data_IF_117245587537
#
_entry.id   IF_117245587537
#
_cell.length_a   1.000
_cell.length_b   1.000
_cell.length_c   1.000
_cell.angle_alpha   90.00
_cell.angle_beta   90.00
_cell.angle_gamma   90.00
#
_symmetry.space_group_name_H-M   'P 1'
#
loop_
_entity.id
_entity.type
_entity.pdbx_description
1 polymer ?
#
# COMPACT_ATOMS: atom_id res chain seq x y z
N UNK A 1 -9.69 -13.55 -4.08
CA UNK A 1 -10.75 -13.51 -5.10
C UNK A 1 -11.28 -14.27 -6.09
N UNK A 2 -11.33 -14.50 -6.74
CA UNK A 2 -11.77 -15.42 -7.94
C UNK A 2 -11.57 -16.71 -7.99
N UNK A 3 -10.56 -17.26 -7.75
CA UNK A 3 -10.52 -18.92 -7.13
C UNK A 3 -11.57 -18.99 -5.94
N UNK A 4 -11.91 -18.39 -4.51
CA UNK A 4 -12.51 -18.36 -3.87
C UNK A 4 -13.69 -17.60 -3.95
N UNK A 5 -14.42 -17.18 -4.51
CA UNK A 5 -15.55 -16.58 -5.19
C UNK A 5 -15.79 -15.43 -3.60
N UNK A 6 -14.64 -14.87 -3.45
CA UNK A 6 -15.08 -14.09 -1.80
C UNK A 6 -14.27 -12.81 -2.06
N UNK A 7 -14.05 -12.00 -1.53
CA UNK A 7 -13.30 -10.52 -0.62
C UNK A 7 -13.51 -10.88 0.97
N UNK A 8 -13.87 -11.90 1.68
CA UNK A 8 -13.57 -11.66 2.87
C UNK A 8 -12.43 -11.77 3.55
N UNK A 9 -12.26 -10.72 4.25
CA UNK A 9 -10.59 -10.64 5.07
C UNK A 9 -10.25 -9.65 4.63
N UNK A 10 -10.09 -8.97 3.43
CA UNK A 10 -9.65 -7.96 2.47
C UNK A 10 -10.58 -6.63 2.97
N UNK A 11 -9.68 -5.86 3.45
CA UNK A 11 -10.30 -4.12 3.64
C UNK A 11 -10.52 -3.51 2.13
N UNK A 12 -11.75 -3.45 2.13
CA UNK A 12 -11.57 -2.21 0.79
C UNK A 12 -11.66 -0.89 0.95
N UNK A 13 -11.03 -0.32 2.32
CA UNK A 13 -10.33 1.14 2.24
C UNK A 13 -9.22 1.12 2.05
N UNK A 14 -8.97 0.02 2.26
CA UNK A 14 -7.19 -0.10 2.34
C UNK A 14 -6.82 -0.08 0.56
N UNK A 15 -7.74 -0.90 -0.28
CA UNK A 15 -7.63 -1.21 -1.50
C UNK A 15 -7.91 0.05 -2.13
N UNK A 16 -9.30 0.96 -1.75
CA UNK A 16 -9.41 2.82 -2.01
C UNK A 16 -8.45 2.97 -2.42
N UNK A 17 -7.68 3.20 -1.04
CA UNK A 17 -6.84 4.05 -0.95
C UNK A 17 -5.30 3.85 -1.63
N UNK A 18 -4.81 2.57 -1.75
CA UNK A 18 -4.32 2.43 -3.04
C UNK A 18 -4.30 2.84 -4.16
N UNK A 19 -5.63 2.61 -4.81
CA UNK A 19 -6.10 3.01 -5.67
C UNK A 19 -6.16 4.71 -6.06
N UNK A 20 -5.97 5.67 -5.43
CA UNK A 20 -5.83 6.80 -5.19
C UNK A 20 -4.52 7.08 -4.84
N UNK A 21 -3.44 6.42 -4.56
CA UNK A 21 -2.15 6.36 -4.19
C UNK A 21 -1.45 6.54 -5.99
N UNK A 22 -2.00 5.49 -6.72
CA UNK A 22 -1.37 5.54 -7.95
C UNK A 22 -2.07 6.64 -8.95
N UNK A 23 -3.35 6.69 -8.82
CA UNK A 23 -3.89 7.45 -9.58
C UNK A 23 -3.27 9.12 -9.56
N UNK A 24 -3.05 9.39 -8.12
CA UNK A 24 -2.10 10.67 -8.00
C UNK A 24 -0.69 10.78 -8.57
N UNK A 25 -0.33 9.40 -8.44
CA UNK A 25 1.49 9.54 -8.49
C UNK A 25 1.21 8.84 -10.12
N UNK A 26 0.26 8.86 -10.55
CA UNK A 26 0.96 8.53 -12.32
C UNK A 26 0.24 9.58 -13.09
N UNK A 27 -0.06 10.77 -13.00
CA UNK A 27 -0.86 12.02 -13.43
C UNK A 27 0.10 12.19 -14.28
N UNK A 28 1.49 11.86 -14.55
CA UNK A 28 2.33 11.74 -15.88
C UNK A 28 2.16 10.13 -16.94
N UNK A 29 0.85 9.66 -16.94
CA UNK A 29 1.20 8.75 -17.59
C UNK A 29 1.03 8.96 -19.23
N UNK A 30 0.52 9.59 -19.45
CA UNK A 30 0.29 9.92 -21.28
C UNK A 30 2.09 10.50 -21.49
N UNK A 31 3.01 11.08 -20.31
CA UNK A 31 4.56 11.86 -20.94
C UNK A 31 5.39 10.70 -20.26
N UNK A 32 4.86 9.47 -20.52
CA UNK A 32 6.19 8.53 -19.53
C UNK A 32 6.76 7.92 -20.92
N UNK A 33 8.19 8.37 -21.17
CA UNK A 33 9.24 7.92 -22.23
C UNK A 33 9.59 6.66 -22.01
N UNK A 34 9.56 5.52 -20.97
CA UNK A 34 9.75 4.32 -21.09
C UNK A 34 8.51 3.53 -21.18
N UNK A 35 8.41 2.99 -22.23
CA UNK A 35 7.65 1.34 -22.41
C UNK A 35 7.19 0.88 -21.34
N UNK A 36 8.24 0.33 -20.56
CA UNK A 36 8.34 -0.60 -19.31
C UNK A 36 7.45 0.33 -18.24
N UNK A 37 7.76 1.51 -17.79
CA UNK A 37 7.20 2.17 -16.85
C UNK A 37 5.57 2.72 -17.44
N UNK A 38 5.35 2.77 -18.79
CA UNK A 38 3.86 2.67 -19.35
C UNK A 38 3.09 1.63 -18.84
N UNK A 39 3.74 0.59 -19.21
CA UNK A 39 2.79 -0.78 -18.98
C UNK A 39 3.20 -0.78 -17.37
N UNK A 40 3.95 -0.76 -16.74
CA UNK A 40 3.81 -0.83 -15.51
C UNK A 40 2.92 0.03 -14.79
N UNK A 41 2.18 1.52 -14.73
CA UNK A 41 1.60 2.23 -14.32
C UNK A 41 0.26 2.15 -14.92
N UNK A 42 -0.20 1.79 -16.01
CA UNK A 42 -1.50 0.90 -16.79
C UNK A 42 -1.89 -0.10 -15.97
N UNK A 43 -0.92 -1.31 -15.64
CA UNK A 43 -1.24 -2.66 -14.82
C UNK A 43 -1.81 -2.32 -13.35
N UNK A 44 -0.91 -1.49 -12.88
CA UNK A 44 -1.11 -1.28 -11.53
C UNK A 44 -2.09 -0.12 -11.09
N UNK A 45 -3.12 0.49 -12.09
CA UNK A 45 -4.14 1.06 -12.15
C UNK A 45 -5.52 0.38 -12.45
N UNK A 46 -5.16 -0.47 -13.67
CA UNK A 46 -5.76 -1.33 -13.75
C UNK A 46 -6.39 -2.76 -13.31
N UNK A 47 -4.90 -2.92 -12.14
CA UNK A 47 -5.18 -4.59 -11.28
C UNK A 47 -5.93 -3.67 -10.31
N UNK A 48 -5.88 -2.55 -9.69
CA UNK A 48 -6.43 -1.85 -8.40
C UNK A 48 -7.55 -1.70 -8.69
N UNK A 49 -8.09 -0.55 -9.47
CA UNK A 49 -9.19 -0.62 -9.95
C UNK A 49 -10.27 -1.93 -10.37
N UNK A 50 -9.65 -3.22 -10.64
CA UNK A 50 -10.46 -4.13 -10.92
C UNK A 50 -10.25 -5.53 -9.39
N UNK A 51 -9.74 -4.79 -8.83
CA UNK A 51 -10.17 -5.68 -7.29
C UNK A 51 -11.41 -4.77 -6.78
N UNK A 52 -10.73 -3.49 -6.97
CA UNK A 52 -12.59 -2.74 -6.25
C UNK A 52 -13.61 -2.99 -7.14
N UNK A 53 -13.56 -3.32 -8.17
CA UNK A 53 -15.00 -3.38 -9.49
C UNK A 53 -15.40 -5.36 -8.54
N UNK A 54 -14.41 -5.76 -8.40
CA UNK A 54 -14.84 -7.25 -7.75
C UNK A 54 -15.15 -7.10 -6.65
N UNK A 55 -14.72 -6.09 -5.61
CA UNK A 55 -15.42 -6.07 -3.96
C UNK A 55 -16.77 -5.35 -4.19
N UNK A 56 -17.27 -4.66 -5.17
CA UNK A 56 -18.27 -3.73 -5.12
C UNK A 56 -19.67 -4.60 -5.68
N UNK A 57 -18.96 -5.14 -6.70
CA UNK A 57 -20.23 -6.14 -7.99
C UNK A 57 -20.32 -7.56 -7.52
N UNK A 58 -18.98 -7.98 -8.44
CA UNK A 58 -19.12 -9.70 -7.99
C UNK A 58 -18.84 -10.59 -6.89
N UNK A 59 -18.20 -9.41 -5.60
CA UNK A 59 -18.09 -10.41 -4.36
C UNK A 59 -18.72 -9.44 -3.36
N UNK A 60 -19.51 -8.56 -3.45
CA UNK A 60 -20.16 -7.79 -2.45
C UNK A 60 -20.94 -7.94 -1.20
N UNK A 61 -21.78 -9.28 -1.55
CA UNK A 61 -22.27 -9.83 -0.67
C UNK A 61 -20.93 -10.35 0.77
N UNK A 62 -20.15 -10.60 0.19
CA UNK A 62 -18.87 -11.40 0.82
C UNK A 62 -18.15 -10.37 1.75
N UNK A 63 -18.24 -9.00 1.26
CA UNK A 63 -17.39 -7.69 2.11
C UNK A 63 -18.87 -7.21 3.47
N UNK A 64 -17.66 -7.73 4.06
CA UNK A 64 -18.90 -7.19 5.21
C UNK A 64 -18.05 -5.61 6.19
N UNK A 65 -19.04 -4.64 5.89
CA UNK A 65 -18.65 -2.63 6.34
C UNK A 65 -18.32 -2.91 7.63
N UNK A 66 -18.98 -3.63 8.40
CA UNK A 66 -18.74 -3.56 10.16
C UNK A 66 -17.83 -4.03 10.46
N UNK A 67 -16.67 -5.14 9.77
CA UNK A 67 -15.14 -4.71 10.22
C UNK A 67 -14.31 -3.68 9.97
N UNK A 68 -14.58 -3.13 8.34
CA UNK A 68 -13.40 -2.38 7.98
C UNK A 68 -14.21 -1.22 8.63
N UNK A 69 -13.79 -0.63 9.47
CA UNK A 69 -14.44 0.47 10.49
C UNK A 69 -13.22 1.88 10.99
N UNK A 70 -12.14 1.74 10.43
CA UNK A 70 -11.31 2.63 10.12
C UNK A 70 -11.40 3.99 10.01
N UNK A 71 -11.34 5.00 10.00
CA UNK A 71 -11.56 6.31 10.09
C UNK A 71 -10.55 6.30 9.01
N UNK A 72 -10.70 6.18 7.57
CA UNK A 72 -9.63 6.96 6.21
C UNK A 72 -9.62 8.46 6.35
N UNK A 73 -10.31 9.45 6.45
CA UNK A 73 -10.71 10.77 7.00
C UNK A 73 -8.70 11.27 7.31
N UNK A 74 -8.36 10.78 8.89
CA UNK A 74 -7.26 11.09 9.35
C UNK A 74 -6.26 10.91 8.29
N UNK A 75 -6.47 9.65 7.62
CA UNK A 75 -5.03 9.45 6.95
C UNK A 75 -4.88 10.10 5.49
N UNK A 76 -6.13 10.59 4.81
CA UNK A 76 -5.61 11.79 3.78
C UNK A 76 -5.50 12.88 4.38
N UNK A 77 -6.48 13.35 5.61
CA UNK A 77 -5.83 14.49 6.09
C UNK A 77 -4.61 15.03 6.05
N UNK A 78 -3.93 13.84 6.96
CA UNK A 78 -2.26 13.76 6.65
C UNK A 78 -1.47 14.01 6.13
N UNK A 79 -1.60 12.66 4.84
CA UNK A 79 -1.21 12.76 4.06
C UNK A 79 -1.06 14.30 3.07
N UNK A 80 -2.25 15.09 2.89
CA UNK A 80 -2.67 16.24 2.61
C UNK A 80 -1.59 17.15 2.81
N UNK A 81 -1.52 16.99 4.52
CA UNK A 81 -0.78 18.18 5.05
C UNK A 81 0.24 18.46 5.00
N UNK A 82 0.85 17.20 5.12
CA UNK A 82 2.33 16.76 4.66
C UNK A 82 2.75 16.75 3.40
N UNK A 83 2.16 16.96 2.18
CA UNK A 83 2.16 16.70 0.80
C UNK A 83 2.35 18.79 0.51
N UNK A 84 1.44 19.27 1.31
CA UNK A 84 1.50 21.02 1.13
C UNK A 84 2.62 21.53 1.91
N UNK A 85 2.55 20.74 3.26
CA UNK A 85 3.80 21.80 4.20
C UNK A 85 5.34 21.14 3.35
N UNK A 86 5.47 20.15 2.44
CA UNK A 86 6.61 19.75 2.60
C UNK A 86 6.79 19.18 1.09
N UNK A 87 6.86 19.77 -0.03
CA UNK A 87 6.83 19.28 -1.50
C UNK A 87 8.55 20.08 -1.91
N UNK A 88 8.90 19.47 -2.52
CA UNK A 88 10.35 20.11 -3.26
C UNK A 88 10.12 20.86 -3.88
N UNK A 89 8.73 21.41 -4.72
CA UNK A 89 8.35 21.98 -5.44
C UNK A 89 7.08 22.47 -5.57
N UNK A 90 6.65 23.16 -5.18
CA UNK A 90 5.08 23.95 -5.10
C UNK A 90 4.74 24.09 -6.97
N UNK A 91 4.38 23.02 -7.52
CA UNK A 91 3.58 22.80 -8.56
C UNK A 91 2.87 21.63 -8.37
N UNK A 92 1.53 21.45 -8.85
CA UNK A 92 0.88 20.58 -8.82
C UNK A 92 0.69 19.08 -8.59
N UNK A 93 1.84 19.11 -9.71
CA UNK A 93 1.86 17.59 -10.49
C UNK A 93 3.31 16.79 -8.83
N UNK A 94 3.83 17.77 -8.28
CA UNK A 94 4.53 17.54 -7.31
C UNK A 94 4.25 17.54 -6.05
N UNK A 95 3.36 18.13 -5.51
CA UNK A 95 2.41 17.93 -4.57
C UNK A 95 1.81 16.81 -4.21
N UNK A 96 0.77 16.57 -5.46
CA UNK A 96 0.04 14.94 -5.79
C UNK A 96 1.40 13.76 -5.55
N UNK A 97 2.42 14.09 -6.04
CA UNK A 97 3.74 13.00 -6.31
C UNK A 97 3.96 12.64 -4.30
N UNK A 98 4.13 13.95 -3.61
CA UNK A 98 4.04 14.03 -2.62
C UNK A 98 2.91 13.41 -1.87
N UNK A 99 1.79 13.78 -1.90
CA UNK A 99 0.73 13.30 -1.52
C UNK A 99 0.63 11.81 -1.79
N UNK A 100 0.99 11.32 -2.55
CA UNK A 100 0.50 10.22 -2.92
C UNK A 100 1.85 9.30 -2.22
N UNK A 101 2.81 9.47 -2.12
CA UNK A 101 4.28 8.89 -1.31
C UNK A 101 3.62 8.57 0.51
N UNK A 102 3.05 9.79 0.93
CA UNK A 102 2.94 10.18 2.24
C UNK A 102 1.84 9.14 2.35
N UNK A 103 0.75 9.12 1.91
CA UNK A 103 -0.61 8.44 1.47
C UNK A 103 -0.34 6.78 2.00
N UNK A 104 0.89 6.28 0.57
CA UNK A 104 1.06 5.09 0.52
C UNK A 104 1.61 4.44 2.13
N UNK A 105 2.36 4.79 2.67
CA UNK A 105 2.99 4.86 3.97
C UNK A 105 1.73 4.41 5.20
N UNK A 106 0.98 4.79 4.64
CA UNK A 106 -0.34 4.58 6.02
C UNK A 106 -1.14 3.65 5.12
N UNK A 107 -1.55 3.30 3.73
CA UNK A 107 -2.71 2.63 3.04
C UNK A 107 -3.23 1.75 3.19
N UNK A 108 -2.18 0.58 4.36
CA UNK A 108 -2.76 -0.73 4.97
C UNK A 108 -3.29 -0.60 6.40
N UNK A 109 -2.89 0.68 6.96
CA UNK A 109 -3.42 0.61 8.29
C UNK A 109 -5.41 0.00 8.15
N UNK A 110 -5.86 0.45 7.27
CA UNK A 110 -7.33 -0.16 7.29
C UNK A 110 -7.28 -1.59 7.15
N UNK A 111 -6.62 -2.25 6.98
CA UNK A 111 -5.99 -3.89 6.76
C UNK A 111 -5.63 -4.32 7.74
N UNK A 112 -4.66 -4.11 8.25
CA UNK A 112 -4.14 -4.13 9.46
C UNK A 112 -5.21 -4.09 10.82
N UNK A 113 -5.87 -3.38 10.91
CA UNK A 113 -6.62 -2.90 11.75
C UNK A 113 -7.70 -3.99 11.57
N UNK A 114 -8.73 -4.45 10.55
CA UNK A 114 -9.58 -5.45 10.14
C UNK A 114 -8.91 -6.59 10.67
N UNK A 115 -7.36 -6.78 10.21
CA UNK A 115 -7.15 -8.00 10.58
C UNK A 115 -6.81 -8.74 12.22
N UNK A 116 -6.48 -7.66 13.09
CA UNK A 116 -6.42 -7.57 14.61
C UNK A 116 -7.46 -7.54 15.24
N UNK A 117 -8.97 -7.34 14.58
CA UNK A 117 -10.18 -7.48 14.66
C UNK A 117 -10.90 -8.68 14.52
N UNK A 118 -10.71 -9.64 13.18
CA UNK A 118 -11.35 -10.59 13.09
C UNK A 118 -10.28 -11.56 13.97
N UNK A 119 -8.80 -11.39 14.46
CA UNK A 119 -8.14 -12.52 14.95
C UNK A 119 -8.09 -13.45 14.31
N UNK A 120 -8.27 -13.74 12.90
CA UNK A 120 -7.89 -14.53 12.08
C UNK A 120 -7.38 -13.80 10.48
N UNK A 121 -6.53 -14.59 10.08
CA UNK A 121 -6.36 -13.81 8.26
C UNK A 121 -6.14 -15.67 7.67
N UNK A 122 -6.88 -15.45 6.73
CA UNK A 122 -6.71 -16.66 5.38
C UNK A 122 -5.14 -17.12 5.38
N UNK A 123 -4.68 -17.85 5.03
CA UNK A 123 -3.30 -18.06 4.85
C UNK A 123 -2.27 -17.00 3.32
N UNK A 124 -3.39 -17.35 2.65
CA UNK A 124 -3.51 -16.48 1.30
C UNK A 124 -3.16 -14.65 1.25
N UNK A 125 -4.07 -14.40 2.32
CA UNK A 125 -4.09 -13.08 2.55
C UNK A 125 -2.73 -12.25 3.16
N UNK A 126 -2.12 -13.40 3.88
CA UNK A 126 -1.54 -13.41 4.62
C UNK A 126 0.05 -13.37 3.57
N UNK A 127 0.36 -14.02 2.67
CA UNK A 127 0.88 -14.36 1.47
C UNK A 127 1.17 -12.78 0.57
N UNK A 128 0.08 -12.87 0.11
CA UNK A 128 0.24 -11.19 -0.32
C UNK A 128 0.15 -9.79 0.76
N UNK A 129 -0.34 -9.76 1.56
CA UNK A 129 0.31 -8.86 3.15
C UNK A 129 2.04 -9.29 3.16
N UNK A 130 2.50 -10.27 2.94
CA UNK A 130 3.99 -11.04 3.25
C UNK A 130 4.91 -9.85 1.53
N UNK A 131 4.18 -10.01 0.67
CA UNK A 131 4.43 -9.87 -0.45
C UNK A 131 4.86 -8.17 -0.93
N UNK A 132 3.55 -7.93 -0.33
CA UNK A 132 3.68 -6.23 -0.18
C UNK A 132 4.49 -5.58 1.09
N UNK A 133 4.52 -6.12 1.78
CA UNK A 133 5.76 -5.02 3.06
C UNK A 133 6.74 -6.18 2.08
N UNK A 134 6.97 -7.23 1.75
CA UNK A 134 8.52 -7.20 0.93
C UNK A 134 9.12 -6.50 0.04
N UNK A 135 8.43 -6.25 -0.54
CA UNK A 135 8.70 -5.01 -1.73
C UNK A 135 9.15 -3.73 -0.82
N UNK A 136 8.62 -3.24 0.11
CA UNK A 136 8.79 -1.92 0.18
C UNK A 136 10.43 -2.32 1.07
N UNK A 137 10.54 -3.33 1.99
CA UNK A 137 11.52 -3.49 2.48
C UNK A 137 13.05 -3.62 0.99
N UNK A 138 12.14 -4.30 0.12
CA UNK A 138 13.58 -4.35 -1.29
C UNK A 138 14.06 -3.36 -1.45
N UNK A 139 13.28 -1.78 -1.18
CA UNK A 139 12.97 -0.49 -2.00
C UNK A 139 14.49 -0.03 -0.91
N UNK A 140 14.43 -0.24 0.21
CA UNK A 140 15.81 0.33 1.18
C UNK A 140 16.92 -0.35 0.67
N UNK A 141 17.67 -1.62 0.37
CA UNK A 141 18.88 -1.78 -0.54
C UNK A 141 18.66 -1.05 -1.62
N UNK A 142 17.53 -0.75 -2.38
CA UNK A 142 17.60 0.00 -3.77
C UNK A 142 18.52 1.37 -3.50
N UNK A 143 17.54 1.65 -2.51
CA UNK A 143 18.32 3.22 -2.11
C UNK A 143 19.38 3.43 -1.56
N UNK A 144 20.13 2.42 -0.83
CA UNK A 144 21.64 2.45 -0.61
C UNK A 144 22.51 2.33 -1.62
N UNK A 145 22.06 1.35 -2.10
CA UNK A 145 22.29 1.14 -3.96
C UNK A 145 22.78 2.27 -4.64
N UNK A 146 21.79 3.43 -5.15
CA UNK A 146 21.86 4.17 -5.50
C UNK A 146 22.58 5.75 -5.19
N UNK A 147 22.25 5.36 -3.89
CA UNK A 147 23.54 6.58 -2.59
C UNK A 147 25.02 6.21 -2.93
N UNK A 148 25.13 5.12 -3.01
CA UNK A 148 26.52 4.27 -3.66
C UNK A 148 27.17 4.83 -5.31
N UNK A 149 26.22 4.25 -5.75
CA UNK A 149 26.82 4.05 -7.32
C UNK A 149 26.15 4.85 -8.11
N UNK A 150 25.45 6.01 -7.96
CA UNK A 150 25.22 6.92 -8.72
C UNK A 150 25.25 8.18 -8.51
N UNK A 151 26.35 9.11 -8.95
CA UNK A 151 27.19 10.25 -8.77
C UNK A 151 26.23 11.22 -8.62
N UNK A 152 25.13 11.45 -9.27
CA UNK A 152 23.96 12.28 -9.61
C UNK A 152 22.64 12.17 -8.75
N UNK A 153 23.04 11.32 -7.89
CA UNK A 153 21.46 10.78 -7.30
C UNK A 153 21.17 11.77 -6.30
N UNK A 154 20.44 12.57 -6.25
CA UNK A 154 19.68 13.38 -5.80
C UNK A 154 18.82 12.72 -4.63
N UNK A 155 19.49 12.59 -3.11
CA UNK A 155 18.48 11.21 -2.38
C UNK A 155 17.05 12.23 -1.88
N UNK A 156 15.95 11.00 -1.74
CA UNK A 156 15.03 11.68 -2.25
C UNK A 156 14.20 11.43 -0.49
N UNK A 157 14.15 12.86 0.24
CA UNK A 157 13.92 12.24 1.94
C UNK A 157 12.57 12.23 2.07
N UNK A 158 11.68 12.42 1.08
CA UNK A 158 10.41 12.31 1.02
C UNK A 158 10.04 10.81 1.21
N UNK A 159 10.75 10.11 -0.21
CA UNK A 159 10.53 9.02 0.02
C UNK A 159 10.91 7.47 1.02
N UNK A 160 12.39 8.43 1.10
CA UNK A 160 12.91 7.82 2.66
C UNK A 160 12.48 7.24 3.90
N UNK A 161 11.78 8.80 4.37
CA UNK A 161 10.99 8.51 5.45
C UNK A 161 9.61 7.97 5.27
N UNK A 162 9.32 8.34 4.43
CA UNK A 162 7.58 7.19 4.46
C UNK A 162 7.48 5.89 4.07
N UNK A 163 9.06 5.46 3.27
CA UNK A 163 9.11 4.14 3.25
C UNK A 163 9.78 3.69 4.56
N UNK A 164 10.65 4.06 5.46
CA UNK A 164 10.48 3.65 6.84
C UNK A 164 9.49 3.11 7.29
N UNK A 165 8.84 4.44 8.12
CA UNK A 165 7.84 4.39 8.36
C UNK A 165 6.22 3.55 7.90
N UNK A 166 6.22 3.35 6.48
CA UNK A 166 5.76 2.18 5.85
C UNK A 166 6.42 0.88 6.27
N UNK A 167 7.60 0.65 6.31
CA UNK A 167 8.27 -0.79 6.69
C UNK A 167 7.78 -0.84 8.04
N UNK A 168 8.56 0.04 9.03
CA UNK A 168 7.95 -0.39 10.53
C UNK A 168 6.39 -0.85 10.64
N UNK A 169 5.66 0.06 10.07
CA UNK A 169 4.22 -0.58 9.94
C UNK A 169 4.05 -1.91 9.56
N UNK A 170 4.89 -2.56 8.86
CA UNK A 170 4.98 -3.96 8.26
C UNK A 170 5.36 -4.87 9.29
N UNK A 171 6.20 -4.43 10.21
CA UNK A 171 7.13 -5.29 10.92
C UNK A 171 6.69 -6.34 12.08
N UNK A 172 5.53 -5.73 12.80
CA UNK A 172 4.84 -6.37 13.08
C UNK A 172 4.00 -7.45 12.83
N UNK A 173 3.63 -7.20 11.79
CA UNK A 173 2.75 -8.02 10.47
C UNK A 173 3.98 -9.48 10.18
N UNK A 174 5.09 -8.83 9.85
CA UNK A 174 6.19 -10.08 9.96
C UNK A 174 6.57 -10.88 10.51
N UNK A 175 6.71 -9.89 11.75
CA UNK A 175 7.13 -10.84 13.07
C UNK A 175 6.13 -11.90 13.42
N UNK A 176 4.82 -11.78 13.44
CA UNK A 176 3.67 -12.58 13.37
C UNK A 176 3.25 -13.84 12.30
N UNK A 177 3.85 -13.23 11.12
CA UNK A 177 3.93 -14.27 10.09
C UNK A 177 4.78 -15.18 9.89
N UNK A 178 6.55 -14.89 10.55
CA UNK A 178 7.13 -15.74 10.63
C UNK A 178 7.01 -16.41 11.59
N UNK A 179 6.54 -16.15 13.20
CA UNK A 179 6.46 -17.08 14.05
C UNK A 179 5.29 -17.91 14.17
N UNK A 180 4.41 -17.45 13.55
CA UNK A 180 3.61 -18.17 13.27
C UNK A 180 2.74 -18.95 12.02
N UNK A 181 3.06 -18.26 10.73
CA UNK A 181 2.46 -18.97 9.07
C UNK A 181 3.36 -19.77 8.54
N UNK A 182 4.89 -19.43 8.52
CA UNK A 182 5.94 -20.52 8.21
C UNK A 182 6.30 -21.29 9.10
N UNK A 183 5.72 -21.68 10.03
CA UNK A 183 5.34 -22.87 11.35
C UNK A 183 4.32 -23.40 11.50
N UNK A 184 3.29 -23.29 10.23
CA UNK A 184 2.28 -24.20 10.25
C UNK A 184 1.06 -24.25 11.52
N UNK A 185 1.11 -22.63 12.12
CA UNK A 185 0.54 -22.51 13.04
C UNK A 185 -0.53 -21.75 12.39
N UNK A 186 -1.56 -21.44 12.44
CA UNK A 186 -2.75 -20.85 12.09
C UNK A 186 -2.71 -19.16 12.88
N UNK A 187 -2.77 -18.56 11.59
CA UNK A 187 -2.22 -16.71 12.10
C UNK A 187 -3.19 -16.14 13.10
N UNK A 188 -2.85 -15.61 14.06
CA UNK A 188 -3.80 -15.04 15.60
C UNK A 188 -3.10 -13.67 15.93
N UNK A 189 -3.20 -12.17 15.42
CA UNK A 189 -2.48 -11.10 15.80
C UNK A 189 -2.70 -11.24 17.43
N UNK A 190 -1.89 -11.00 18.13
CA UNK A 190 -1.89 -10.31 20.25
C UNK A 190 -3.13 -9.44 19.95
N UNK A 191 -4.48 -9.35 20.37
CA UNK A 191 -5.38 -9.20 20.88
C UNK A 191 -4.99 -7.66 22.06
#
# INVERSE_FOLDING_TARGET
MVQLNSCSGISFKSQALYLMVYITRYLDLFSTESIYNLVFKIMFIGSQGYIIYLMTNAYKPTNDPNVDTFRVQYLLGGAAVLAVLFPYKYSFAEIFWAFSIWLESVAILPQLFMLQRTGEAETITTHYLFALGSYRALYIPNWIYRYVMDTHYKTDWIAIIAGIVQTVLYSDFFYVYYTKVLKGKKFKLPV
#
